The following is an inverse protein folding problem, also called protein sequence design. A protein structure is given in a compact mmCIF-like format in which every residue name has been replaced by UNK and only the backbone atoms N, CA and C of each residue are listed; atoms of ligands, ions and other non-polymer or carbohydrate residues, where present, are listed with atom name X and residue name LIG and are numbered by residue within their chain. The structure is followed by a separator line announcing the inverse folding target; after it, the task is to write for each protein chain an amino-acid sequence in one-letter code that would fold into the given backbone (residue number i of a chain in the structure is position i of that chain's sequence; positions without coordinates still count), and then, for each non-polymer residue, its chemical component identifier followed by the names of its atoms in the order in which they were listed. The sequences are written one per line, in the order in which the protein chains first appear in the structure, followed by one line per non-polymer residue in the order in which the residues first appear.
data_IF_191711572528
#
_entry.id   IF_191711572528
#
_cell.length_a   1.000
_cell.length_b   1.000
_cell.length_c   1.000
_cell.angle_alpha   90.00
_cell.angle_beta   90.00
_cell.angle_gamma   90.00
#
_symmetry.space_group_name_H-M   'P 1'
#
loop_
_entity.id
_entity.type
_entity.pdbx_description
1 polymer ?
#
# COMPACT_ATOMS: atom_id res chain seq x y z
N UNK A 1 27.02 -31.51 -41.96
CA UNK A 1 26.95 -30.65 -40.78
C UNK A 1 25.47 -29.94 -40.30
N UNK A 2 24.64 -30.33 -39.47
CA UNK A 2 23.15 -30.22 -39.09
C UNK A 2 23.17 -29.15 -38.02
N UNK A 3 22.77 -27.93 -38.54
CA UNK A 3 22.66 -26.79 -37.50
C UNK A 3 21.04 -26.92 -36.81
N UNK A 4 20.48 -27.06 -35.61
CA UNK A 4 19.61 -27.14 -35.53
C UNK A 4 19.49 -25.38 -35.02
N UNK A 5 18.13 -24.90 -34.85
CA UNK A 5 18.03 -23.93 -34.56
C UNK A 5 17.00 -23.99 -33.27
N UNK A 6 18.13 -23.34 -31.79
CA UNK A 6 17.34 -23.32 -30.62
C UNK A 6 16.21 -22.10 -30.45
N UNK A 7 15.51 -22.33 -30.82
CA UNK A 7 13.98 -21.43 -30.51
C UNK A 7 14.24 -21.25 -28.80
N UNK A 8 14.93 -20.33 -28.58
CA UNK A 8 14.73 -20.09 -27.11
C UNK A 8 13.79 -19.06 -27.43
N UNK A 9 12.68 -19.47 -26.60
CA UNK A 9 11.07 -18.75 -26.15
C UNK A 9 11.63 -17.99 -24.85
N UNK A 10 11.94 -16.69 -24.75
CA UNK A 10 11.83 -15.63 -23.88
C UNK A 10 10.73 -15.56 -23.52
N UNK A 11 9.84 -16.46 -22.81
CA UNK A 11 8.55 -15.53 -21.80
C UNK A 11 9.51 -14.66 -20.86
N UNK A 12 9.52 -13.25 -21.59
CA UNK A 12 9.16 -11.92 -20.70
C UNK A 12 7.93 -12.02 -20.05
N UNK A 13 7.27 -12.93 -19.36
CA UNK A 13 6.34 -12.07 -18.41
C UNK A 13 6.60 -11.37 -17.73
N UNK A 14 6.79 -9.81 -18.35
CA UNK A 14 7.14 -7.93 -18.04
C UNK A 14 5.71 -7.96 -16.98
N UNK A 15 5.88 -8.04 -15.80
CA UNK A 15 5.35 -7.20 -14.65
C UNK A 15 4.79 -5.82 -14.79
N UNK A 16 5.13 -5.40 -15.68
CA UNK A 16 5.46 -3.63 -15.77
C UNK A 16 4.38 -3.35 -16.50
N UNK A 17 3.02 -3.77 -16.54
CA UNK A 17 1.89 -2.99 -16.52
C UNK A 17 1.06 -3.33 -15.51
N UNK A 18 1.23 -3.24 -14.59
CA UNK A 18 0.97 -2.90 -13.37
C UNK A 18 0.91 -1.83 -12.94
N UNK A 19 1.30 -0.82 -12.78
CA UNK A 19 1.63 1.00 -12.79
C UNK A 19 0.56 1.44 -13.44
N UNK A 20 0.25 1.40 -15.08
CA UNK A 20 -0.01 2.13 -15.60
C UNK A 20 -1.80 1.96 -16.05
N UNK A 21 -2.53 0.73 -15.32
CA UNK A 21 -3.91 0.59 -14.88
C UNK A 21 -4.49 1.77 -13.99
N UNK A 22 -3.33 1.94 -12.95
CA UNK A 22 -3.82 2.52 -11.49
C UNK A 22 -3.89 4.08 -11.83
N UNK A 23 -4.87 4.87 -11.83
CA UNK A 23 -5.52 6.30 -11.54
C UNK A 23 -5.70 6.81 -10.45
N UNK A 24 -4.98 7.70 -10.01
CA UNK A 24 -5.27 8.61 -8.70
C UNK A 24 -5.92 9.57 -9.07
N UNK A 25 -6.51 10.06 -8.31
CA UNK A 25 -6.95 11.84 -8.23
C UNK A 25 -5.52 12.48 -7.60
N UNK A 26 -5.39 13.27 -8.57
CA UNK A 26 -4.01 14.04 -7.76
C UNK A 26 -4.48 15.26 -6.62
N UNK A 27 -5.23 15.75 -6.25
CA UNK A 27 -5.59 16.28 -5.01
C UNK A 27 -6.78 14.93 -3.97
N UNK A 28 -6.37 15.39 -2.84
CA UNK A 28 -7.60 14.40 -1.99
C UNK A 28 -9.10 15.19 -2.20
N UNK A 29 -9.75 13.70 -2.30
CA UNK A 29 -11.66 14.41 -2.76
C UNK A 29 -12.32 14.33 -1.14
N UNK A 30 -11.56 14.47 0.03
CA UNK A 30 -11.86 15.55 1.13
C UNK A 30 -10.50 15.90 1.76
N UNK A 31 -10.16 17.11 2.50
CA UNK A 31 -9.73 17.84 2.79
C UNK A 31 -9.89 17.56 4.54
N UNK A 32 -9.07 17.55 5.51
CA UNK A 32 -8.89 17.87 6.98
C UNK A 32 -8.69 16.09 7.63
N UNK A 33 -9.38 15.96 8.73
CA UNK A 33 -9.24 15.14 9.38
C UNK A 33 -10.80 13.81 9.40
N UNK A 34 -10.35 12.86 8.84
CA UNK A 34 -9.13 12.03 7.81
C UNK A 34 -9.38 13.37 6.57
N UNK A 35 -8.31 13.23 5.79
CA UNK A 35 -7.55 13.70 4.81
C UNK A 35 -7.75 12.20 3.88
N UNK A 36 -8.92 12.52 2.53
CA UNK A 36 -9.00 11.30 2.11
C UNK A 36 -8.61 11.28 0.42
N UNK A 37 -7.79 9.97 -0.34
CA UNK A 37 -7.40 9.99 -2.09
C UNK A 37 -8.55 9.17 -2.19
N UNK A 38 -8.56 8.82 -3.61
CA UNK A 38 -8.74 8.00 -4.11
C UNK A 38 -7.72 7.18 -5.31
N UNK A 39 -8.11 6.39 -5.58
CA UNK A 39 -7.41 5.87 -6.62
C UNK A 39 -8.14 4.82 -7.63
N UNK A 40 -8.34 4.65 -8.51
CA UNK A 40 -9.02 3.53 -9.73
C UNK A 40 -7.41 2.00 -9.92
N UNK A 41 -7.97 0.79 -9.77
CA UNK A 41 -7.41 0.29 -10.69
C UNK A 41 -7.39 -0.89 -11.89
N UNK A 42 -7.95 -0.32 -12.95
CA UNK A 42 -8.75 -0.91 -13.93
C UNK A 42 -7.88 -2.38 -14.43
N UNK A 43 -9.06 -2.91 -14.57
CA UNK A 43 -8.78 -4.22 -15.15
C UNK A 43 -8.46 -5.15 -14.44
N UNK A 44 -8.28 -5.32 -13.49
CA UNK A 44 -7.53 -6.39 -12.66
C UNK A 44 -7.78 -6.95 -11.22
N UNK A 45 -7.01 -7.81 -10.79
CA UNK A 45 -7.09 -8.05 -9.13
C UNK A 45 -6.67 -7.29 -8.31
N UNK A 46 -7.18 -7.77 -6.77
CA UNK A 46 -6.50 -7.25 -5.46
C UNK A 46 -5.29 -7.09 -5.55
N UNK A 47 -4.80 -8.09 -5.97
CA UNK A 47 -3.06 -8.57 -5.69
C UNK A 47 -2.12 -7.12 -6.61
N UNK A 48 -2.68 -7.32 -8.13
CA UNK A 48 -2.30 -6.36 -9.18
C UNK A 48 -2.18 -4.61 -8.46
N UNK A 49 -3.87 -4.64 -8.06
CA UNK A 49 -4.12 -3.11 -7.40
C UNK A 49 -3.27 -2.80 -6.15
N UNK A 50 -2.96 -3.78 -5.35
CA UNK A 50 -1.79 -3.72 -4.37
C UNK A 50 -0.61 -3.32 -4.58
N UNK A 51 0.06 -4.02 -5.72
CA UNK A 51 1.43 -4.18 -6.24
C UNK A 51 1.42 -2.95 -7.02
N UNK A 52 0.48 -2.22 -7.76
CA UNK A 52 -0.04 -0.98 -8.03
C UNK A 52 0.59 -0.03 -7.04
N UNK A 53 -0.21 0.27 -6.21
CA UNK A 53 -0.35 1.23 -5.01
C UNK A 53 0.55 1.20 -4.12
N UNK A 54 1.48 -0.11 -3.94
CA UNK A 54 3.06 -0.06 -3.54
C UNK A 54 3.66 0.44 -3.96
N UNK A 55 3.83 0.30 -5.33
CA UNK A 55 4.85 1.33 -6.34
C UNK A 55 4.35 2.53 -6.40
N UNK A 56 3.40 2.82 -6.57
CA UNK A 56 2.92 4.36 -6.73
C UNK A 56 3.43 5.52 -5.62
N UNK A 57 3.78 6.51 -6.24
CA UNK A 57 4.18 8.04 -5.88
C UNK A 57 3.70 8.65 -6.14
N UNK A 58 3.53 9.51 -5.16
CA UNK A 58 2.58 10.90 -5.45
C UNK A 58 3.75 12.05 -5.59
N UNK A 59 3.02 13.32 -5.66
CA UNK A 59 2.93 14.26 -6.33
C UNK A 59 4.60 14.48 -5.65
N UNK A 60 4.67 14.29 -3.73
CA UNK A 60 5.80 14.43 -3.25
C UNK A 60 7.24 13.75 -3.54
N UNK A 61 6.55 12.65 -4.57
CA UNK A 61 7.55 11.16 -4.80
C UNK A 61 7.46 10.61 -4.04
N UNK A 62 6.92 10.75 -2.70
CA UNK A 62 6.58 9.47 -1.46
C UNK A 62 5.71 8.36 -2.08
N UNK A 63 5.66 7.62 -1.68
CA UNK A 63 5.02 5.61 -2.22
C UNK A 63 3.53 6.20 -1.22
N UNK A 64 2.27 5.76 -1.84
CA UNK A 64 1.32 6.07 -1.46
C UNK A 64 0.58 5.01 -0.67
N UNK A 65 1.28 3.96 -0.86
CA UNK A 65 1.42 2.77 0.34
C UNK A 65 3.01 2.57 0.81
N UNK A 66 3.37 3.14 1.37
CA UNK A 66 4.59 2.64 2.26
C UNK A 66 4.02 2.51 3.70
N UNK A 67 4.10 1.39 4.28
CA UNK A 67 4.39 1.41 6.03
C UNK A 67 5.41 0.51 6.35
N UNK A 68 5.95 0.69 7.29
CA UNK A 68 7.64 -0.23 7.70
C UNK A 68 6.80 -1.77 7.86
N UNK A 69 7.35 -2.90 7.75
CA UNK A 69 6.81 -4.07 7.30
C UNK A 69 5.57 -4.72 6.30
N UNK A 70 5.43 -3.76 5.53
CA UNK A 70 4.51 -4.00 5.20
C UNK A 70 4.47 -5.47 3.78
N UNK A 71 4.01 -6.40 3.75
CA UNK A 71 4.44 -7.07 2.46
C UNK A 71 4.55 -6.37 1.12
N UNK A 72 5.40 -6.66 0.29
CA UNK A 72 5.62 -6.14 -1.01
C UNK A 72 4.39 -6.70 -1.98
N UNK A 73 3.94 -7.98 -1.73
CA UNK A 73 3.10 -8.36 -2.10
C UNK A 73 1.77 -8.59 -1.29
N UNK A 74 0.56 -8.80 -1.85
CA UNK A 74 -0.86 -9.50 -1.22
C UNK A 74 -1.08 -10.51 -0.61
N UNK A 75 -0.55 -10.40 0.73
CA UNK A 75 -0.99 -11.82 1.24
C UNK A 75 -1.62 -12.68 1.10
N UNK A 76 -1.96 -14.04 0.80
CA UNK A 76 -3.21 -14.94 0.76
C UNK A 76 -3.97 -14.85 2.15
N UNK A 77 -3.85 -15.00 3.58
CA UNK A 77 -3.78 -14.68 4.66
C UNK A 77 -4.17 -13.25 4.99
N UNK A 78 -5.00 -13.07 5.88
CA UNK A 78 -4.84 -11.65 7.21
C UNK A 78 -3.09 -11.75 7.37
N UNK A 79 -2.81 -10.58 7.68
CA UNK A 79 -1.36 -10.57 8.33
C UNK A 79 -1.62 -9.16 9.30
N UNK A 80 -0.69 -9.37 10.39
CA UNK A 80 -0.91 -8.21 11.29
C UNK A 80 1.28 -8.72 11.88
N UNK A 81 1.53 -6.96 12.23
CA UNK A 81 2.67 -6.94 12.55
C UNK A 81 2.46 -5.98 13.86
N UNK A 82 3.19 -6.52 14.68
CA UNK A 82 3.11 -5.52 15.75
C UNK A 82 4.76 -5.04 15.88
N UNK A 83 5.18 -3.52 16.26
CA UNK A 83 6.59 -3.47 16.97
C UNK A 83 6.21 -1.97 17.66
N UNK A 84 7.42 -1.54 18.05
CA UNK A 84 7.68 -0.49 18.30
C UNK A 84 8.72 0.66 17.59
N UNK A 85 7.98 1.75 17.60
CA UNK A 85 8.97 2.82 16.97
C UNK A 85 9.83 3.58 18.14
N UNK A 86 11.09 3.43 18.07
CA UNK A 86 11.93 4.63 18.79
C UNK A 86 12.36 5.99 18.46
N UNK A 87 11.78 6.82 19.48
CA UNK A 87 12.18 8.23 19.16
C UNK A 87 12.20 9.06 20.18
N UNK A 88 13.38 9.86 20.35
CA UNK A 88 13.86 10.69 21.06
C UNK A 88 13.06 12.03 20.82
N UNK A 89 11.93 12.74 21.59
CA UNK A 89 11.42 13.65 21.43
C UNK A 89 11.80 14.76 21.50
N UNK A 90 12.54 14.86 22.91
CA UNK A 90 12.52 15.57 23.95
C UNK A 90 14.34 16.22 24.04
N UNK A 91 14.98 15.52 23.12
CA UNK A 91 16.63 15.46 22.79
C UNK A 91 17.61 15.06 24.20
N UNK A 92 16.93 14.27 24.82
CA UNK A 92 17.71 13.84 26.01
C UNK A 92 18.46 12.89 25.41
N UNK A 93 18.71 12.11 24.75
CA UNK A 93 19.55 10.91 24.46
C UNK A 93 18.74 9.89 24.91
N UNK A 94 17.58 9.89 25.30
CA UNK A 94 17.20 8.45 25.94
C UNK A 94 15.50 8.44 24.54
N UNK A 95 15.83 7.47 23.98
CA UNK A 95 14.47 6.35 23.33
C UNK A 95 13.05 6.76 24.24
N UNK A 96 11.92 7.05 23.82
CA UNK A 96 10.48 6.68 24.41
C UNK A 96 10.30 5.76 23.05
N UNK A 97 9.59 4.29 23.91
CA UNK A 97 8.91 3.64 22.94
C UNK A 97 7.45 3.62 22.41
N UNK A 98 7.52 3.45 21.49
CA UNK A 98 6.01 3.76 21.01
C UNK A 98 5.51 2.99 19.85
N UNK A 99 4.02 2.02 20.20
CA UNK A 99 3.50 0.89 19.78
C UNK A 99 3.19 1.15 18.53
N UNK A 100 3.58 0.43 17.13
CA UNK A 100 3.12 0.38 15.97
C UNK A 100 2.04 -0.30 15.72
N UNK A 101 1.34 -1.07 15.20
CA UNK A 101 0.38 -1.97 14.62
C UNK A 101 0.31 -1.79 12.95
N UNK A 102 0.55 -2.83 11.97
CA UNK A 102 0.06 -2.82 10.55
C UNK A 102 -0.80 -3.88 10.77
N UNK A 103 -2.16 -3.87 9.89
CA UNK A 103 -2.92 -4.95 9.88
C UNK A 103 -2.87 -4.81 8.21
N UNK A 104 -3.62 -6.43 7.61
CA UNK A 104 -4.25 -6.20 6.76
C UNK A 104 -4.81 -7.36 6.68
N UNK A 105 -6.35 -6.90 6.26
CA UNK A 105 -7.76 -8.01 6.84
C UNK A 105 -8.38 -8.34 5.31
N UNK A 106 -8.35 -9.58 5.13
CA UNK A 106 -9.12 -9.67 3.68
C UNK A 106 -10.85 -9.55 4.39
N UNK A 107 -11.69 -9.33 4.18
CA UNK A 107 -12.84 -9.16 4.35
C UNK A 107 -13.62 -9.47 3.51
N UNK A 108 -13.55 -10.74 2.94
CA UNK A 108 -14.54 -11.40 1.71
C UNK A 108 -13.53 -11.11 0.23
N UNK A 109 -14.08 -12.04 -0.37
CA UNK A 109 -13.21 -12.18 -1.70
C UNK A 109 -12.81 -11.31 -2.53
N UNK A 110 -13.75 -9.81 -2.07
CA UNK A 110 -13.66 -8.86 -3.19
C UNK A 110 -13.02 -7.17 -2.24
N UNK A 111 -12.65 -7.58 -1.57
CA UNK A 111 -12.10 -6.56 -0.34
C UNK A 111 -10.98 -7.00 0.60
N UNK A 112 -10.10 -5.91 0.71
CA UNK A 112 -8.66 -5.99 1.85
C UNK A 112 -8.77 -4.95 2.33
N UNK A 113 -8.55 -4.71 3.45
CA UNK A 113 -8.21 -3.28 4.31
C UNK A 113 -6.71 -3.82 5.11
N UNK A 114 -6.26 -2.47 4.77
CA UNK A 114 -4.92 -2.33 5.34
C UNK A 114 -4.82 -1.26 6.35
N UNK A 115 -4.62 -1.11 7.45
CA UNK A 115 -4.71 -0.31 8.44
C UNK A 115 -3.38 -0.07 9.00
N UNK A 116 -2.31 0.94 9.05
CA UNK A 116 -1.34 1.63 10.48
C UNK A 116 -2.16 2.69 10.83
N UNK A 117 -0.80 1.89 12.27
CA UNK A 117 -1.64 2.56 13.40
C UNK A 117 -0.02 3.37 14.24
N UNK A 118 0.09 4.46 14.38
CA UNK A 118 1.47 4.60 15.57
C UNK A 118 0.92 5.96 16.41
N UNK A 119 1.19 4.97 17.54
CA UNK A 119 0.60 5.66 18.86
C UNK A 119 1.54 6.52 19.28
N UNK A 120 2.25 7.90 19.02
CA UNK A 120 2.63 8.82 19.79
C UNK A 120 2.15 9.79 20.24
N UNK A 121 2.41 10.20 21.34
CA UNK A 121 1.82 11.43 21.78
C UNK A 121 2.06 12.90 20.96
N UNK A 122 3.49 12.79 20.45
CA UNK A 122 3.87 13.98 19.66
C UNK A 122 2.64 14.10 18.13
N UNK A 123 3.24 12.66 17.65
CA UNK A 123 2.76 12.54 15.98
C UNK A 123 1.73 11.12 15.92
N UNK A 124 0.35 11.21 16.68
CA UNK A 124 -0.28 9.89 16.36
C UNK A 124 -0.62 9.74 14.56
N UNK A 125 -0.43 8.89 13.94
CA UNK A 125 -0.69 9.03 12.78
C UNK A 125 -1.30 7.49 12.83
N UNK A 126 -2.32 7.49 12.10
CA UNK A 126 -3.19 6.43 11.52
C UNK A 126 -3.88 6.66 10.21
N UNK A 127 -3.33 4.84 9.08
CA UNK A 127 -4.18 5.07 7.82
C UNK A 127 -4.62 4.23 7.71
N UNK A 128 -6.00 4.39 6.92
CA UNK A 128 -6.33 3.09 6.23
C UNK A 128 -6.68 3.10 5.36
N UNK A 129 -5.88 2.28 4.33
CA UNK A 129 -6.11 1.85 2.92
C UNK A 129 -7.30 0.82 3.03
N UNK A 130 -8.27 0.98 2.06
CA UNK A 130 -9.66 0.14 1.45
C UNK A 130 -9.08 -0.11 0.08
N UNK A 131 -9.11 -1.91 -0.18
CA UNK A 131 -9.54 -2.24 -1.95
C UNK A 131 -10.59 -2.41 -1.85
N UNK A 132 -11.42 -2.36 -2.96
CA UNK A 132 -12.54 -2.82 -3.15
C UNK A 132 -12.70 -3.52 -4.97
N UNK A 133 -12.87 -4.63 -4.84
CA UNK A 133 -13.01 -4.98 -5.95
C UNK A 133 -14.48 -5.25 -6.57
N UNK A 134 -14.64 -4.00 -7.63
CA UNK A 134 -16.25 -3.85 -8.56
C UNK A 134 -16.00 -4.47 -9.52
N UNK A 135 -16.26 -5.41 -10.40
CA UNK A 135 -16.13 -6.54 -11.89
C UNK A 135 -14.96 -6.05 -12.10
N UNK A 136 -14.84 -5.26 -12.74
CA UNK A 136 -13.04 -5.52 -13.41
C UNK A 136 -12.65 -4.56 -12.81
N UNK A 137 -13.09 -3.48 -12.18
CA UNK A 137 -11.76 -2.42 -11.04
C UNK A 137 -11.68 -2.96 -9.72
N UNK A 138 -10.81 -2.45 -8.84
CA UNK A 138 -10.54 -2.33 -7.57
C UNK A 138 -10.55 -0.83 -7.31
N UNK A 139 -11.73 -0.50 -6.95
CA UNK A 139 -11.38 0.98 -6.13
C UNK A 139 -10.28 1.03 -5.24
N UNK A 140 -9.47 2.28 -4.63
CA UNK A 140 -8.59 2.14 -3.35
C UNK A 140 -9.29 3.88 -2.92
N UNK A 141 -9.87 3.11 -1.79
CA UNK A 141 -9.45 4.66 -0.59
C UNK A 141 -8.71 4.82 0.55
N UNK A 142 -8.06 5.64 0.56
CA UNK A 142 -6.80 5.98 1.88
C UNK A 142 -7.23 6.71 2.60
N UNK A 143 -7.48 6.84 3.58
CA UNK A 143 -7.63 7.63 4.79
C UNK A 143 -6.18 7.91 5.47
N UNK A 144 -5.89 9.32 5.57
CA UNK A 144 -4.96 9.70 6.46
C UNK A 144 -5.20 10.23 7.60
N UNK A 145 -5.44 9.83 8.80
CA UNK A 145 -5.23 10.41 10.32
C UNK A 145 -4.48 11.11 10.59
N UNK A 146 -4.05 12.57 10.70
CA UNK A 146 -3.21 13.11 10.51
C UNK A 146 -4.01 13.93 11.83
N UNK A 147 -3.29 14.03 12.69
CA UNK A 147 -3.72 15.20 13.95
C UNK A 147 -2.51 16.05 14.05
#
# INVERSE_FOLDING_TARGET
MRTQPLLLALLIAAPFAAAGNLECNPQPVKQGVPTVYRCTYHNGSLAQAYAALRANRSEDDALRLDHPHLPNTLPARNFTHRSQNQYDYDGDGKNESYPVELTLRHQGANRVLVKYMQDSPASPYSRETLFLRKGRNVEITIKDYMS
#
